data_IF_203940410658
#
_entry.id   IF_203940410658
#
_cell.length_a   1.000
_cell.length_b   1.000
_cell.length_c   1.000
_cell.angle_alpha   90.00
_cell.angle_beta   90.00
_cell.angle_gamma   90.00
#
_symmetry.space_group_name_H-M   'P 1'
#
loop_
_entity.id
_entity.type
_entity.pdbx_description
1 polymer ?
#
# COMPACT_ATOMS: atom_id res chain seq x y z
N UNK A 1 10.75 -20.56 11.78
CA UNK A 1 10.04 -19.40 12.00
C UNK A 1 9.69 -18.51 10.89
N UNK A 2 9.04 -18.91 9.88
CA UNK A 2 8.63 -18.88 8.71
C UNK A 2 7.07 -18.11 8.07
N UNK A 3 7.00 -16.46 8.27
CA UNK A 3 6.59 -15.97 7.83
C UNK A 3 6.52 -15.94 6.48
N UNK A 4 6.35 -16.72 5.53
CA UNK A 4 6.73 -16.79 3.78
C UNK A 4 4.86 -17.22 3.33
N UNK A 5 3.86 -16.68 3.57
CA UNK A 5 3.01 -17.06 2.87
C UNK A 5 2.10 -15.77 2.61
N UNK A 6 1.82 -16.23 1.62
CA UNK A 6 1.03 -14.68 1.04
C UNK A 6 1.53 -13.30 0.39
N UNK A 7 1.91 -12.77 -1.00
CA UNK A 7 1.46 -12.92 -1.96
C UNK A 7 2.12 -13.38 -3.39
N UNK A 8 2.03 -14.43 -3.99
CA UNK A 8 2.44 -14.10 -5.08
C UNK A 8 1.34 -13.66 -5.91
N UNK A 9 1.28 -12.34 -6.31
CA UNK A 9 0.50 -11.43 -7.19
C UNK A 9 1.62 -11.09 -8.25
N UNK A 10 1.44 -12.23 -9.85
CA UNK A 10 2.27 -12.41 -10.87
C UNK A 10 2.03 -10.76 -11.44
N UNK A 11 3.69 -10.37 -11.45
CA UNK A 11 3.33 -9.18 -12.33
C UNK A 11 2.63 -9.27 -13.27
N UNK A 12 2.48 -8.13 -14.55
CA UNK A 12 1.44 -7.96 -15.38
C UNK A 12 -0.60 -8.49 -14.72
N UNK A 13 -1.16 -7.30 -15.26
CA UNK A 13 -1.05 -5.83 -15.47
C UNK A 13 -2.08 -4.80 -14.54
N UNK A 14 -1.08 -4.29 -14.50
CA UNK A 14 -1.46 -2.42 -15.75
C UNK A 14 -0.19 -1.56 -15.28
N UNK A 15 0.63 -1.35 -16.08
CA UNK A 15 1.28 -0.28 -16.00
C UNK A 15 1.21 0.57 -16.15
N UNK A 16 -0.46 1.12 -15.55
CA UNK A 16 -0.94 2.63 -16.10
C UNK A 16 -1.51 3.23 -14.83
N UNK A 17 0.04 3.98 -14.48
CA UNK A 17 -0.09 5.33 -13.83
C UNK A 17 -0.07 5.38 -12.50
N UNK A 18 0.78 5.78 -11.91
CA UNK A 18 1.26 6.14 -10.37
C UNK A 18 -0.07 7.27 -9.94
N UNK A 19 -1.44 6.60 -9.82
CA UNK A 19 -2.36 7.93 -9.52
C UNK A 19 -2.39 7.41 -7.86
N UNK A 20 -2.94 8.75 -7.17
CA UNK A 20 -3.07 8.53 -6.09
C UNK A 20 -4.09 7.94 -5.78
N UNK A 21 -5.31 7.66 -6.07
CA UNK A 21 -6.09 6.73 -6.06
C UNK A 21 -5.84 4.91 -6.24
N UNK A 22 -4.92 4.95 -6.76
CA UNK A 22 -4.29 3.49 -6.80
C UNK A 22 -3.60 2.95 -5.81
N UNK A 23 -3.08 3.91 -4.89
CA UNK A 23 -2.21 3.17 -3.75
C UNK A 23 -2.79 4.04 -2.72
N UNK A 24 -4.02 4.66 -2.57
CA UNK A 24 -5.14 4.48 -1.72
C UNK A 24 -6.10 3.51 -1.34
N UNK A 25 -5.88 2.90 -2.30
CA UNK A 25 -7.14 1.67 -2.95
C UNK A 25 -6.53 -0.05 -1.91
N UNK A 26 -5.20 0.50 -2.39
CA UNK A 26 -4.03 -0.86 -1.63
C UNK A 26 -4.06 -0.38 -0.19
N UNK A 27 -3.43 0.70 0.12
CA UNK A 27 -3.64 1.16 1.71
C UNK A 27 -5.13 0.21 2.44
N UNK A 28 -6.01 0.93 1.74
CA UNK A 28 -7.17 0.62 2.62
C UNK A 28 -7.78 -0.72 2.65
N UNK A 29 -6.94 -1.48 1.46
CA UNK A 29 -7.03 -3.40 1.57
C UNK A 29 -6.48 -3.74 2.29
N UNK A 30 -5.06 -3.13 2.79
CA UNK A 30 -3.70 -3.42 4.11
C UNK A 30 -5.06 -3.56 5.15
N UNK A 31 -5.38 -1.88 5.48
CA UNK A 31 -6.35 -1.91 6.78
C UNK A 31 -7.21 -2.25 6.79
N UNK A 32 -7.98 -3.14 6.05
CA UNK A 32 -9.54 -3.33 6.04
C UNK A 32 -8.80 -5.22 6.66
N UNK A 33 -7.92 -6.06 6.22
CA UNK A 33 -7.33 -6.79 6.52
C UNK A 33 -7.03 -7.39 8.44
N UNK A 34 -6.16 -5.79 8.61
CA UNK A 34 -5.79 -5.82 9.69
C UNK A 34 -5.18 -4.50 10.18
N UNK A 35 -5.37 -3.84 11.43
CA UNK A 35 -4.32 -2.31 11.39
C UNK A 35 -2.94 -2.68 11.34
N UNK A 36 -2.46 -1.94 11.12
CA UNK A 36 -1.38 -1.34 10.52
C UNK A 36 -0.53 0.00 10.83
N UNK A 37 0.73 -0.34 11.36
CA UNK A 37 1.39 1.30 11.56
C UNK A 37 1.04 1.89 9.55
N UNK A 38 1.53 2.78 10.04
CA UNK A 38 1.80 3.58 8.98
C UNK A 38 3.43 3.09 8.56
N UNK A 39 4.37 3.04 9.12
CA UNK A 39 5.51 2.37 8.33
C UNK A 39 5.40 1.41 8.12
N UNK A 40 4.36 0.21 8.27
CA UNK A 40 4.18 -0.76 7.85
C UNK A 40 3.48 -0.72 6.27
N UNK A 41 2.53 0.38 6.36
CA UNK A 41 2.12 -0.12 5.07
C UNK A 41 2.96 0.58 4.26
N UNK A 42 3.41 1.69 4.36
CA UNK A 42 4.90 2.66 3.50
C UNK A 42 5.81 1.16 2.84
N UNK A 43 6.25 0.68 3.77
CA UNK A 43 7.19 -0.54 3.96
C UNK A 43 6.26 -1.33 2.75
N UNK A 44 5.07 -1.98 2.85
CA UNK A 44 4.30 -3.05 1.87
C UNK A 44 4.21 -2.12 0.91
N UNK A 45 3.72 -0.98 0.67
CA UNK A 45 3.58 0.03 -0.53
C UNK A 45 4.72 0.22 -1.33
N UNK A 46 5.70 0.44 -0.97
CA UNK A 46 7.16 0.57 -1.59
C UNK A 46 8.02 -0.87 -1.73
N UNK A 47 7.62 -2.16 -1.22
CA UNK A 47 7.90 -3.46 -2.07
C UNK A 47 6.78 -3.85 -2.82
N UNK A 48 5.67 -3.16 -2.82
CA UNK A 48 4.66 -3.28 -4.23
C UNK A 48 5.41 -2.44 -6.07
N UNK A 49 6.72 -1.38 -5.76
CA UNK A 49 6.90 -0.70 -5.99
C UNK A 49 5.97 0.45 -6.78
N UNK A 50 5.19 0.89 -5.25
CA UNK A 50 4.78 2.61 -5.56
C UNK A 50 5.86 3.12 -5.20
N UNK A 51 6.00 4.81 -5.57
CA UNK A 51 7.48 5.53 -5.31
C UNK A 51 6.81 6.19 -4.41
N UNK A 52 7.95 6.05 -3.23
CA UNK A 52 7.58 6.92 -1.80
C UNK A 52 6.74 8.14 -1.96
N UNK A 53 6.99 9.00 -2.75
CA UNK A 53 6.61 10.26 -2.99
C UNK A 53 5.26 10.65 -3.09
N UNK A 54 4.27 9.53 -3.31
CA UNK A 54 3.40 9.39 -3.50
C UNK A 54 2.54 8.52 -2.69
N UNK A 55 3.48 7.73 -1.82
CA UNK A 55 3.27 6.77 -0.40
C UNK A 55 2.66 7.56 0.58
N UNK A 56 3.51 8.54 0.56
CA UNK A 56 3.42 9.82 1.97
C UNK A 56 2.13 10.34 1.81
N UNK A 57 1.85 11.54 0.63
CA UNK A 57 0.79 11.98 0.85
C UNK A 57 -0.52 11.27 0.78
N UNK A 58 -0.51 9.88 0.38
CA UNK A 58 -1.60 9.79 0.62
C UNK A 58 -1.94 8.55 1.88
N UNK A 59 -1.24 8.37 2.63
CA UNK A 59 -0.87 7.69 3.87
C UNK A 59 -1.27 8.60 4.67
N UNK A 60 -0.95 10.10 4.90
CA UNK A 60 -1.25 11.32 5.70
C UNK A 60 -2.51 11.51 5.22
N UNK A 61 -3.07 11.70 4.06
CA UNK A 61 -4.52 11.65 3.86
C UNK A 61 -4.98 10.75 4.81
N UNK A 62 -4.93 9.43 4.59
CA UNK A 62 -5.80 8.34 5.30
C UNK A 62 -5.14 8.08 6.81
N UNK A 63 -4.46 9.05 7.33
CA UNK A 63 -4.49 9.32 8.81
C UNK A 63 -5.51 10.48 9.28
N UNK A 64 -5.29 11.50 8.26
CA UNK A 64 -6.45 12.64 8.79
C UNK A 64 -7.55 12.10 8.70
N UNK A 65 -7.90 11.58 7.33
CA UNK A 65 -9.01 10.84 7.43
C UNK A 65 -9.83 9.89 8.40
N UNK A 66 -8.85 9.61 9.63
CA UNK A 66 -9.13 9.07 10.90
C UNK A 66 -9.76 7.55 10.66
N UNK A 67 -9.34 6.89 9.75
CA UNK A 67 -9.34 5.47 9.28
C UNK A 67 -8.48 4.92 10.03
#
# INVERSE_FOLDING_TARGET
>A
MSWTRTSKTRAAANREAVEPPVIRAKALELLARREHARLELRQKLAQRGFPVENIDPVLDQLTEERL
#
